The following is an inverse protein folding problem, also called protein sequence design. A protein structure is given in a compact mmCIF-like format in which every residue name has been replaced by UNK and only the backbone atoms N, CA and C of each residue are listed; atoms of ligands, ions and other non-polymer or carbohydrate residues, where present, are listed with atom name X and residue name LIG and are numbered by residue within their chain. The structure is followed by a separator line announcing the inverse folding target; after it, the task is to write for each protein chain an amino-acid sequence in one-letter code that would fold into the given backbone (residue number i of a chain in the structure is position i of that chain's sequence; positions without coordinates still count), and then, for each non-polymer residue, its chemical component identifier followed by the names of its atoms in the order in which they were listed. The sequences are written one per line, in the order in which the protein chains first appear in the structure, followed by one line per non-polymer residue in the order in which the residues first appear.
data_IF_310969187706
#
_entry.id   IF_310969187706
#
_cell.length_a   1.000
_cell.length_b   1.000
_cell.length_c   1.000
_cell.angle_alpha   90.00
_cell.angle_beta   90.00
_cell.angle_gamma   90.00
#
_symmetry.space_group_name_H-M   'P 1'
#
loop_
_entity.id
_entity.type
_entity.pdbx_description
1 polymer ?
#
# COMPACT_ATOMS: atom_id res chain seq x y z
N UNK A 1 -13.30 7.88 14.54
CA UNK A 1 -11.23 7.65 15.18
C UNK A 1 -11.58 5.99 15.78
N UNK A 2 -12.62 5.63 16.28
CA UNK A 2 -12.48 4.20 16.67
C UNK A 2 -12.30 3.44 15.32
N UNK A 3 -13.09 3.57 14.09
CA UNK A 3 -12.92 3.31 12.81
C UNK A 3 -11.70 3.35 12.04
N UNK A 4 -10.94 4.58 12.36
CA UNK A 4 -10.11 4.51 11.85
C UNK A 4 -8.74 3.89 12.38
N UNK A 5 -8.88 3.90 14.01
CA UNK A 5 -7.83 3.08 14.69
C UNK A 5 -8.24 1.38 14.26
N UNK A 6 -8.90 0.93 13.74
CA UNK A 6 -9.74 -0.98 13.80
C UNK A 6 -8.47 -1.23 12.00
N UNK A 7 -9.39 -0.03 11.50
CA UNK A 7 -8.80 -0.15 9.67
C UNK A 7 -7.43 0.16 10.00
N UNK A 8 -6.57 0.69 10.49
CA UNK A 8 -5.45 0.58 10.11
C UNK A 8 -4.27 -0.53 10.93
N UNK A 9 -5.19 -1.31 12.08
CA UNK A 9 -4.72 -2.35 12.68
C UNK A 9 -4.89 -3.35 12.05
N UNK A 10 -5.96 -3.38 11.32
CA UNK A 10 -6.01 -4.73 10.25
C UNK A 10 -4.88 -4.49 8.89
N UNK A 11 -4.37 -3.19 8.84
CA UNK A 11 -3.93 -3.01 7.40
C UNK A 11 -2.64 -4.08 7.33
N UNK A 12 -1.92 -3.81 8.07
CA UNK A 12 -0.76 -5.25 8.41
C UNK A 12 -0.88 -6.56 7.92
N UNK A 13 -1.84 -6.99 8.26
CA UNK A 13 -2.90 -8.70 8.12
C UNK A 13 -2.51 -8.65 6.62
N UNK A 14 -3.52 -7.58 5.78
CA UNK A 14 -4.02 -7.87 4.51
C UNK A 14 -2.14 -7.54 3.36
N UNK A 15 -1.52 -7.40 3.83
CA UNK A 15 -0.15 -6.90 3.54
C UNK A 15 0.62 -8.56 3.44
N UNK A 16 0.57 -9.06 4.87
CA UNK A 16 1.19 -10.06 5.36
C UNK A 16 0.60 -11.46 3.83
N UNK A 17 -0.60 -11.39 3.66
CA UNK A 17 -1.22 -12.19 3.32
C UNK A 17 -1.01 -12.27 1.73
N UNK A 18 -0.70 -10.64 1.61
CA UNK A 18 0.02 -10.70 -0.40
C UNK A 18 1.29 -11.15 -0.14
N UNK A 19 1.66 -10.99 0.92
CA UNK A 19 3.68 -11.30 0.47
C UNK A 19 3.46 -12.56 0.69
N UNK A 20 2.47 -13.38 1.68
CA UNK A 20 2.52 -14.82 1.58
C UNK A 20 2.41 -15.28 -0.04
N UNK A 21 0.99 -15.03 0.02
CA UNK A 21 0.69 -15.41 -1.53
C UNK A 21 1.24 -15.23 -2.76
N UNK A 22 1.84 -14.17 -2.75
CA UNK A 22 2.36 -13.64 -4.04
C UNK A 22 3.77 -12.97 -4.07
N UNK A 23 3.77 -12.29 -2.81
CA UNK A 23 5.41 -11.60 -2.86
C UNK A 23 6.18 -13.22 -2.92
N UNK A 24 6.27 -14.25 -2.16
CA UNK A 24 7.55 -15.41 -2.08
C UNK A 24 7.21 -16.10 -3.19
N UNK A 25 6.16 -16.40 -3.68
CA UNK A 25 6.32 -17.35 -5.00
C UNK A 25 7.03 -16.84 -5.84
N UNK A 26 6.43 -15.41 -6.26
CA UNK A 26 6.70 -14.80 -7.50
C UNK A 26 8.67 -14.52 -7.16
N UNK A 27 8.86 -14.10 -6.10
CA UNK A 27 10.37 -13.67 -5.87
C UNK A 27 11.37 -15.04 -6.34
N UNK A 28 10.95 -16.32 -5.48
CA UNK A 28 11.75 -16.83 -4.99
C UNK A 28 12.07 -18.37 -7.01
N UNK A 29 10.63 -18.01 -7.51
CA UNK A 29 10.59 -18.21 -9.01
C UNK A 29 11.69 -17.48 -10.17
N UNK A 30 11.75 -16.18 -9.81
CA UNK A 30 12.50 -15.33 -10.63
C UNK A 30 13.91 -14.72 -10.23
N UNK A 31 14.05 -14.47 -9.04
CA UNK A 31 14.96 -14.34 -8.67
C UNK A 31 16.00 -15.47 -8.34
N UNK A 32 15.47 -16.52 -7.70
CA UNK A 32 16.37 -17.90 -7.36
C UNK A 32 16.21 -17.83 -6.09
N UNK A 33 16.84 -19.13 -5.23
CA UNK A 33 16.09 -19.54 -4.29
C UNK A 33 17.00 -18.80 -3.61
N UNK A 34 18.23 -18.21 -3.94
CA UNK A 34 19.13 -17.14 -3.13
C UNK A 34 18.63 -15.92 -2.49
N UNK A 35 18.40 -15.42 -3.69
CA UNK A 35 17.97 -13.87 -4.04
C UNK A 35 16.33 -13.35 -3.03
N UNK A 36 15.84 -14.76 -3.91
CA UNK A 36 14.42 -14.66 -3.53
C UNK A 36 14.32 -15.23 -1.61
N UNK A 37 14.63 -15.48 -1.40
CA UNK A 37 15.08 -16.14 0.71
C UNK A 37 15.30 -14.48 0.93
N UNK A 38 16.13 -13.96 0.53
CA UNK A 38 16.56 -12.92 1.10
C UNK A 38 15.70 -11.48 0.76
N UNK A 39 15.20 -11.68 -0.37
CA UNK A 39 13.99 -10.97 -0.77
C UNK A 39 13.10 -11.21 0.16
N UNK A 40 12.48 -12.13 0.28
CA UNK A 40 11.21 -12.38 1.07
C UNK A 40 11.30 -12.07 2.41
N UNK A 41 12.72 -12.46 3.38
CA UNK A 41 12.95 -12.18 4.57
C UNK A 41 12.79 -10.67 4.74
N UNK A 42 13.72 -9.67 3.83
CA UNK A 42 13.49 -8.02 3.89
C UNK A 42 11.72 -8.22 3.55
N UNK A 43 11.24 -8.49 2.81
CA UNK A 43 9.29 -8.11 2.86
C UNK A 43 8.65 -8.71 4.12
N UNK A 44 8.97 -9.39 4.91
CA UNK A 44 8.38 -10.31 6.31
C UNK A 44 8.93 -8.99 7.34
N UNK A 45 10.29 -9.01 7.44
CA UNK A 45 10.58 -7.63 8.15
C UNK A 45 10.23 -5.70 7.95
N UNK A 46 9.59 -5.86 7.00
CA UNK A 46 8.86 -4.73 6.37
C UNK A 46 7.66 -4.67 6.81
N UNK A 47 6.73 -5.96 6.64
CA UNK A 47 5.65 -6.09 7.79
C UNK A 47 5.29 -6.13 9.11
N UNK A 48 6.40 -6.45 9.46
CA UNK A 48 6.83 -6.57 11.13
C UNK A 48 7.03 -4.85 11.34
N UNK A 49 7.93 -4.03 11.00
CA UNK A 49 7.80 -2.84 11.17
C UNK A 49 6.84 -2.38 10.82
N UNK A 50 6.17 -2.33 9.49
CA UNK A 50 4.59 -1.80 9.65
C UNK A 50 3.90 -1.65 10.19
N UNK A 51 3.47 -3.15 11.12
CA UNK A 51 2.45 -3.77 11.98
C UNK A 51 2.96 -2.88 13.28
N UNK A 52 4.26 -2.62 13.85
CA UNK A 52 4.83 -2.14 15.21
C UNK A 52 3.90 -1.06 14.78
N UNK A 53 4.84 -0.11 13.90
CA UNK A 53 4.21 1.52 13.75
C UNK A 53 2.17 1.99 13.96
N UNK A 54 2.00 0.97 13.57
CA UNK A 54 0.22 0.61 13.39
C UNK A 54 -0.40 0.54 14.50
N UNK A 55 0.03 -0.45 15.25
CA UNK A 55 0.06 -0.57 16.58
C UNK A 55 0.10 0.73 17.80
N UNK A 56 1.15 1.56 17.61
CA UNK A 56 1.99 2.66 18.31
C UNK A 56 0.51 3.65 17.89
N UNK A 57 0.39 4.10 16.72
CA UNK A 57 -0.64 5.15 15.85
C UNK A 57 -2.16 4.76 16.40
N UNK A 58 -2.34 3.55 16.55
CA UNK A 58 -4.01 2.72 16.78
C UNK A 58 -3.61 2.81 18.08
N UNK A 59 -2.81 2.50 18.84
CA UNK A 59 -2.72 3.11 20.39
C UNK A 59 -3.09 4.92 20.94
N UNK A 60 -2.30 5.55 20.56
CA UNK A 60 -2.57 7.19 20.12
C UNK A 60 -3.89 7.76 19.32
N UNK A 61 -4.48 6.92 19.01
CA UNK A 61 -5.87 7.35 18.86
C UNK A 61 -6.63 7.20 19.11
N UNK A 62 -6.91 5.73 19.95
CA UNK A 62 -7.98 4.93 20.79
C UNK A 62 -7.56 5.72 22.25
N UNK A 63 -6.08 5.61 22.76
CA UNK A 63 -6.48 6.55 23.80
C UNK A 63 -7.29 7.66 23.69
N UNK A 64 -7.42 8.54 22.63
CA UNK A 64 -8.19 10.08 22.68
C UNK A 64 -9.36 9.51 22.81
N UNK A 65 -10.00 8.72 22.16
CA UNK A 65 -11.78 8.04 22.11
C UNK A 65 -12.13 7.58 23.25
N UNK A 66 -11.21 6.68 23.78
CA UNK A 66 -11.52 6.22 25.63
C UNK A 66 -12.27 7.20 26.24
N UNK A 67 -11.49 8.58 26.50
CA UNK A 67 -11.39 9.53 27.23
C UNK A 67 -12.34 10.56 26.90
N UNK A 68 -13.11 10.25 25.36
CA UNK A 68 -14.27 10.68 24.83
C UNK A 68 -15.53 9.78 25.37
N UNK A 69 -15.36 8.47 25.70
CA UNK A 69 -16.69 7.69 25.98
C UNK A 69 -17.17 7.59 27.00
N UNK A 70 -16.51 7.64 28.19
CA UNK A 70 -16.42 7.92 29.57
C UNK A 70 -17.43 9.15 30.16
N UNK A 71 -17.55 10.12 28.68
CA UNK A 71 -18.66 10.80 29.36
C UNK A 71 -20.01 10.51 28.68
N UNK A 72 -20.31 9.69 27.74
CA UNK A 72 -21.70 9.00 27.13
C UNK A 72 -21.75 8.07 26.40
N UNK A 73 -22.30 7.17 27.94
CA UNK A 73 -23.30 5.82 27.71
C UNK A 73 -24.26 6.07 26.98
N UNK A 74 -23.86 6.49 25.60
CA UNK A 74 -25.97 6.17 24.73
C UNK A 74 -25.05 5.22 23.80
N UNK A 75 -24.75 3.60 24.11
CA UNK A 75 -24.79 2.84 23.56
C UNK A 75 -26.38 1.99 23.20
N UNK A 76 -26.71 3.19 21.76
CA UNK A 76 -28.32 3.07 21.48
C UNK A 76 -28.26 1.54 20.47
N UNK A 77 -28.87 0.65 21.92
CA UNK A 77 -29.16 -0.90 21.60
C UNK A 77 -30.59 -0.69 20.45
N UNK A 78 -30.44 -0.19 19.21
CA UNK A 78 -31.46 -0.42 18.33
C UNK A 78 -32.60 -1.94 18.79
N UNK A 79 -33.54 -1.27 19.35
CA UNK A 79 -34.55 -2.69 18.75
C UNK A 79 -34.51 -3.80 17.68
N UNK A 80 -34.24 -4.86 18.17
CA UNK A 80 -34.54 -6.02 16.93
C UNK A 80 -35.68 -6.25 16.88
N UNK A 81 -36.13 -5.17 15.80
CA UNK A 81 -37.24 -4.70 15.23
C UNK A 81 -36.81 -6.09 13.44
N UNK A 82 -37.59 -7.04 13.68
CA UNK A 82 -37.82 -7.99 12.62
C UNK A 82 -37.86 -7.66 11.26
N UNK A 83 -36.59 -7.12 10.61
CA UNK A 83 -36.19 -6.97 9.01
C UNK A 83 -36.73 -7.98 8.50
N UNK A 84 -38.06 -7.74 7.24
CA UNK A 84 -38.10 -8.62 6.27
C UNK A 84 -36.79 -8.71 5.47
N UNK A 85 -36.93 -9.35 4.49
CA UNK A 85 -35.50 -9.51 3.72
C UNK A 85 -35.95 -8.25 2.46
N UNK A 86 -37.34 -7.89 2.38
CA UNK A 86 -37.25 -6.65 1.43
C UNK A 86 -36.58 -5.81 1.76
N UNK A 87 -36.81 -4.95 2.62
CA UNK A 87 -36.38 -4.21 3.60
C UNK A 87 -34.76 -4.12 3.71
N UNK A 88 -34.24 -4.85 3.93
CA UNK A 88 -32.74 -5.44 3.95
C UNK A 88 -32.18 -5.07 2.49
N UNK A 89 -32.39 -5.76 1.91
CA UNK A 89 -32.16 -5.12 -0.16
C UNK A 89 -32.67 -4.20 -0.46
N UNK A 90 -33.09 -3.17 0.22
CA UNK A 90 -33.65 -2.09 -0.35
C UNK A 90 -32.60 -1.37 0.61
N UNK A 91 -32.57 -1.45 1.50
CA UNK A 91 -31.51 -0.75 2.75
C UNK A 91 -30.06 -1.13 2.32
N UNK A 92 -29.34 -1.97 1.33
CA UNK A 92 -28.38 -2.83 0.72
C UNK A 92 -28.23 -2.17 -0.45
N UNK A 93 -28.88 -2.04 -1.53
CA UNK A 93 -28.90 -1.47 -2.71
C UNK A 93 -29.21 -0.11 -2.67
N UNK A 94 -29.63 0.77 -1.77
CA UNK A 94 -29.56 1.86 -1.71
C UNK A 94 -28.14 2.54 -0.89
N UNK A 95 -27.58 1.86 0.05
CA UNK A 95 -25.98 1.81 0.35
C UNK A 95 -25.10 1.51 -1.15
N UNK A 96 -25.35 0.69 -1.66
CA UNK A 96 -24.39 0.40 -2.90
C UNK A 96 -24.26 0.93 -4.18
N UNK A 97 -25.93 1.33 -4.49
CA UNK A 97 -26.06 2.85 -5.45
C UNK A 97 -25.12 3.89 -4.98
N UNK A 98 -25.24 4.27 -3.57
CA UNK A 98 -24.21 5.35 -3.51
C UNK A 98 -22.65 5.30 -3.29
N UNK A 99 -22.25 4.03 -2.87
CA UNK A 99 -21.00 3.18 -3.22
C UNK A 99 -20.79 3.63 -4.52
N UNK A 100 -21.32 3.09 -4.97
CA UNK A 100 -21.10 3.02 -6.88
C UNK A 100 -20.98 4.41 -7.26
N UNK A 101 -21.86 5.24 -7.01
CA UNK A 101 -21.85 6.46 -7.58
C UNK A 101 -20.85 7.44 -6.52
N UNK A 102 -20.33 7.61 -5.71
CA UNK A 102 -19.05 7.87 -5.02
C UNK A 102 -17.62 7.32 -6.01
N UNK A 103 -17.78 6.16 -6.11
CA UNK A 103 -16.63 5.00 -6.62
C UNK A 103 -16.64 5.85 -8.64
N UNK A 104 -17.72 5.67 -9.08
CA UNK A 104 -18.08 6.10 -10.60
C UNK A 104 -16.94 7.88 -10.71
N UNK A 105 -17.32 9.10 -9.61
CA UNK A 105 -17.09 10.20 -9.88
C UNK A 105 -15.68 10.20 -9.48
N UNK A 106 -15.31 9.46 -8.62
CA UNK A 106 -13.66 9.69 -7.99
C UNK A 106 -12.69 8.63 -9.32
N UNK A 107 -13.36 7.46 -9.58
CA UNK A 107 -12.44 7.54 -10.71
C UNK A 107 -12.46 7.55 -11.92
N UNK A 108 -13.52 8.53 -12.45
CA UNK A 108 -13.68 9.46 -13.05
C UNK A 108 -12.16 10.94 -13.27
N UNK A 109 -12.71 11.45 -11.97
CA UNK A 109 -11.39 12.14 -11.25
C UNK A 109 -10.01 11.61 -11.52
N UNK A 110 -9.70 10.64 -11.34
CA UNK A 110 -8.32 9.56 -11.23
C UNK A 110 -8.45 9.50 -12.91
N UNK A 111 -9.12 9.44 -13.42
CA UNK A 111 -8.88 8.58 -14.92
C UNK A 111 -8.47 10.49 -15.55
N UNK A 112 -9.21 11.51 -15.18
CA UNK A 112 -8.96 12.80 -15.82
C UNK A 112 -7.26 13.21 -15.34
N UNK A 113 -7.10 12.53 -14.12
CA UNK A 113 -5.47 12.70 -13.77
C UNK A 113 -4.58 12.07 -14.08
N UNK A 114 -5.38 10.61 -14.33
CA UNK A 114 -4.27 9.67 -15.98
C UNK A 114 -4.10 10.48 -17.01
N UNK A 115 -4.86 11.02 -17.40
CA UNK A 115 -5.12 11.29 -18.77
C UNK A 115 -4.51 12.57 -19.41
N UNK A 116 -4.57 13.29 -18.34
CA UNK A 116 -3.71 14.98 -18.42
C UNK A 116 -2.45 14.96 -17.72
N UNK A 117 -1.79 13.44 -17.99
CA UNK A 117 -0.32 13.10 -17.55
C UNK A 117 0.35 13.33 -16.45
N UNK A 118 -0.65 14.04 -15.36
CA UNK A 118 -0.14 14.65 -14.29
C UNK A 118 0.75 13.41 -14.14
N UNK A 119 0.56 12.06 -13.52
CA UNK A 119 1.70 10.96 -13.21
C UNK A 119 2.39 10.52 -13.65
N UNK A 120 2.30 11.24 -15.13
CA UNK A 120 3.80 10.48 -16.02
C UNK A 120 4.42 11.89 -15.64
N UNK A 121 4.49 13.42 -15.66
CA UNK A 121 4.98 14.53 -15.48
C UNK A 121 5.85 14.07 -13.63
N UNK A 122 4.92 13.57 -13.04
CA UNK A 122 5.48 13.14 -11.62
C UNK A 122 6.45 12.41 -11.96
N UNK A 123 6.11 11.04 -12.16
CA UNK A 123 7.24 10.14 -13.00
C UNK A 123 8.50 10.89 -13.52
N UNK A 124 8.18 11.51 -14.74
CA UNK A 124 9.48 12.64 -15.36
C UNK A 124 9.94 13.39 -14.24
N UNK A 125 9.76 14.08 -13.33
CA UNK A 125 10.50 14.61 -12.35
C UNK A 125 11.39 13.75 -11.68
N UNK A 126 10.64 12.73 -10.92
CA UNK A 126 11.26 11.38 -10.13
C UNK A 126 12.55 10.74 -10.61
N UNK A 127 12.11 10.55 -12.36
CA UNK A 127 13.32 10.11 -13.48
C UNK A 127 14.14 10.56 -13.07
N UNK A 128 14.21 11.97 -13.89
CA UNK A 128 15.05 13.04 -13.61
C UNK A 128 16.22 13.59 -12.73
N UNK A 129 15.62 13.32 -11.18
CA UNK A 129 16.07 13.48 -10.16
C UNK A 129 16.60 11.90 -9.63
N UNK A 130 16.57 10.62 -10.44
CA UNK A 130 17.34 9.25 -10.51
C UNK A 130 18.26 9.69 -11.50
N UNK A 131 18.56 10.37 -12.08
CA UNK A 131 19.41 10.53 -13.68
C UNK A 131 20.99 9.90 -12.90
N UNK A 132 21.25 10.06 -11.75
CA UNK A 132 22.54 9.99 -11.45
C UNK A 132 22.55 8.50 -11.05
N UNK A 133 21.82 7.45 -11.09
CA UNK A 133 21.59 6.03 -11.04
C UNK A 133 21.99 5.36 -12.31
N UNK A 134 22.61 4.28 -12.14
CA UNK A 134 22.88 3.02 -13.21
C UNK A 134 21.45 2.79 -14.14
N UNK A 135 22.58 3.14 -15.66
CA UNK A 135 21.32 2.75 -16.44
C UNK A 135 20.40 1.62 -16.52
N UNK A 136 20.83 0.60 -16.13
CA UNK A 136 20.03 -1.06 -15.36
C UNK A 136 19.13 -0.45 -14.59
N UNK A 137 19.62 0.21 -13.52
CA UNK A 137 18.51 1.11 -12.77
C UNK A 137 17.31 1.69 -12.79
N UNK A 138 17.75 2.48 -14.21
CA UNK A 138 16.43 2.89 -14.39
C UNK A 138 15.65 2.64 -14.85
N UNK A 139 15.80 1.55 -16.01
CA UNK A 139 15.33 0.46 -16.38
C UNK A 139 13.97 -0.71 -15.78
N UNK A 140 14.75 -1.27 -14.86
CA UNK A 140 14.11 -1.47 -13.26
C UNK A 140 12.58 -1.07 -12.94
N UNK A 141 13.12 0.63 -12.33
CA UNK A 141 12.46 1.32 -12.03
C UNK A 141 11.24 2.21 -12.79
N UNK A 142 11.74 2.31 -14.20
CA UNK A 142 11.00 2.50 -15.20
C UNK A 142 9.77 1.32 -15.25
N UNK A 143 10.07 -0.25 -15.23
CA UNK A 143 9.27 -1.29 -15.36
C UNK A 143 8.53 -0.93 -13.89
N UNK A 144 8.83 -0.97 -12.87
CA UNK A 144 7.92 -0.92 -11.80
C UNK A 144 6.98 0.08 -11.82
N UNK A 145 7.37 1.08 -12.46
CA UNK A 145 6.19 1.95 -12.46
C UNK A 145 5.25 1.55 -13.50
N UNK A 146 5.08 0.86 -14.06
CA UNK A 146 3.95 -0.07 -15.14
C UNK A 146 3.61 -0.70 -14.21
N UNK A 147 4.55 -1.73 -14.06
CA UNK A 147 3.97 -3.09 -13.16
C UNK A 147 4.95 -3.39 -12.36
N UNK A 148 5.20 -3.52 -10.93
CA UNK A 148 6.45 -4.01 -10.36
C UNK A 148 6.35 -5.76 -10.07
N UNK A 149 5.24 -6.59 -10.68
CA UNK A 149 6.24 -7.82 -11.06
C UNK A 149 6.62 -8.06 -12.11
N UNK A 150 6.52 -7.04 -13.11
CA UNK A 150 7.43 -6.97 -14.17
C UNK A 150 8.81 -6.78 -13.68
N UNK A 151 8.94 -6.09 -13.06
CA UNK A 151 10.28 -5.35 -12.46
C UNK A 151 10.73 -6.62 -11.55
N UNK A 152 10.52 -6.95 -10.85
CA UNK A 152 10.65 -8.34 -10.34
C UNK A 152 11.23 -9.26 -11.18
N UNK A 153 10.61 -9.58 -12.12
CA UNK A 153 11.08 -10.53 -13.49
C UNK A 153 12.58 -9.76 -14.05
N UNK A 154 12.56 -8.83 -14.44
CA UNK A 154 13.76 -7.73 -14.87
C UNK A 154 14.68 -7.83 -14.24
N UNK A 155 14.63 -7.79 -12.76
CA UNK A 155 15.52 -7.73 -11.93
C UNK A 155 16.10 -9.15 -11.72
N UNK A 156 15.30 -10.53 -12.01
CA UNK A 156 15.71 -11.72 -12.04
C UNK A 156 16.68 -12.24 -13.29
N UNK A 157 16.51 -11.64 -14.30
CA UNK A 157 17.28 -11.84 -15.48
C UNK A 157 18.40 -11.26 -15.25
N UNK A 158 18.65 -9.97 -14.84
CA UNK A 158 19.62 -8.69 -15.01
C UNK A 158 20.68 -9.81 -13.54
N UNK A 159 20.33 -10.60 -12.54
CA UNK A 159 20.67 -10.98 -11.56
C UNK A 159 21.59 -12.69 -12.35
N UNK A 160 20.75 -12.90 -13.04
CA UNK A 160 20.75 -14.61 -13.92
C UNK A 160 21.98 -14.38 -15.01
N UNK A 161 22.16 -12.76 -15.81
CA UNK A 161 23.21 -12.45 -16.60
C UNK A 161 24.18 -11.94 -15.79
N UNK A 162 24.52 -12.38 -14.80
CA UNK A 162 25.52 -11.68 -13.89
C UNK A 162 25.44 -9.45 -14.28
N UNK A 163 24.53 -9.42 -14.68
CA UNK A 163 24.84 -7.78 -15.43
C UNK A 163 24.53 -6.80 -13.61
N UNK A 164 24.04 -7.14 -12.92
CA UNK A 164 23.82 -6.61 -10.99
C UNK A 164 24.08 -7.86 -10.46
N UNK A 165 24.85 -7.43 -9.20
CA UNK A 165 24.80 -7.97 -8.03
C UNK A 165 23.59 -7.95 -7.20
N UNK A 166 23.74 -9.05 -6.32
CA UNK A 166 22.30 -9.60 -5.63
C UNK A 166 21.87 -7.90 -4.49
N UNK A 167 23.25 -7.38 -3.88
CA UNK A 167 22.69 -6.21 -3.59
C UNK A 167 22.11 -5.09 -4.46
N UNK A 168 22.70 -5.05 -5.51
CA UNK A 168 22.06 -3.76 -6.13
C UNK A 168 20.47 -4.61 -6.74
N UNK A 169 20.17 -5.74 -7.14
CA UNK A 169 18.85 -6.11 -7.20
C UNK A 169 18.26 -5.70 -6.32
N UNK A 170 18.44 -6.56 -5.10
CA UNK A 170 17.85 -5.97 -4.11
C UNK A 170 17.43 -4.09 -3.45
N UNK A 171 18.35 -3.88 -3.49
CA UNK A 171 18.58 -1.80 -3.38
C UNK A 171 17.59 -1.37 -4.31
N UNK A 172 17.57 -1.58 -5.72
CA UNK A 172 16.63 -1.47 -6.92
C UNK A 172 15.67 -1.48 -6.87
N UNK A 173 15.14 -2.76 -6.38
CA UNK A 173 13.68 -3.11 -6.04
C UNK A 173 13.10 -2.41 -4.82
N UNK A 174 13.93 -2.36 -3.82
CA UNK A 174 13.33 -1.41 -2.44
C UNK A 174 13.10 -0.39 -2.80
N UNK A 175 14.19 0.79 -3.50
CA UNK A 175 13.98 1.66 -4.29
C UNK A 175 13.23 1.74 -5.12
N UNK A 176 12.65 1.19 -6.12
CA UNK A 176 11.49 1.07 -7.00
C UNK A 176 10.53 1.16 -6.10
N UNK A 177 10.02 0.79 -5.32
CA UNK A 177 8.82 0.42 -4.47
C UNK A 177 8.41 1.59 -3.89
N UNK A 178 9.61 2.47 -3.52
CA UNK A 178 9.36 3.59 -2.46
C UNK A 178 8.89 4.55 -3.50
N UNK A 179 9.21 4.93 -4.55
CA UNK A 179 8.60 5.57 -5.68
C UNK A 179 7.16 5.05 -6.01
N UNK A 180 6.92 3.95 -6.11
CA UNK A 180 5.52 3.34 -7.27
C UNK A 180 4.74 3.23 -5.83
N UNK A 181 5.19 2.80 -4.47
CA UNK A 181 4.21 3.35 -3.61
C UNK A 181 3.49 4.83 -3.94
N UNK A 182 3.61 5.82 -3.68
CA UNK A 182 2.54 7.01 -3.74
C UNK A 182 1.64 6.77 -5.21
N UNK A 183 1.95 6.98 -5.90
CA UNK A 183 1.20 6.28 -7.14
C UNK A 183 0.65 5.28 -6.78
N UNK A 184 0.82 4.09 -6.65
CA UNK A 184 -0.03 3.05 -6.35
C UNK A 184 -1.48 3.64 -5.12
N UNK A 185 -0.94 3.97 -4.16
CA UNK A 185 -2.23 4.55 -2.96
C UNK A 185 -2.88 5.46 -3.70
N UNK A 186 -2.87 6.72 -4.43
CA UNK A 186 -3.38 7.65 -4.99
C UNK A 186 -4.23 7.01 -6.06
N UNK A 187 -3.46 5.96 -6.89
CA UNK A 187 -4.40 5.63 -7.75
C UNK A 187 -5.27 4.48 -7.42
N UNK A 188 -5.00 3.63 -6.70
CA UNK A 188 -5.78 2.18 -6.76
C UNK A 188 -6.45 2.64 -5.59
N UNK A 189 -5.96 2.52 -4.46
CA UNK A 189 -6.30 2.58 -3.26
C UNK A 189 -7.33 3.79 -2.47
N UNK A 190 -6.97 4.77 -3.03
CA UNK A 190 -7.83 5.83 -2.60
C UNK A 190 -9.38 6.05 -3.35
N UNK A 191 -9.42 5.48 -4.68
CA UNK A 191 -10.77 5.60 -5.28
C UNK A 191 -11.77 5.05 -4.23
N UNK A 192 -11.24 3.48 -3.94
CA UNK A 192 -11.91 2.29 -3.18
C UNK A 192 -12.04 2.81 -2.02
N UNK A 193 -11.20 3.16 -1.35
CA UNK A 193 -11.15 3.46 0.07
C UNK A 193 -12.49 4.57 0.42
N UNK A 194 -12.30 5.81 -0.60
CA UNK A 194 -13.42 6.80 -0.39
C UNK A 194 -14.90 6.33 -1.35
N UNK A 195 -15.11 4.91 -1.77
CA UNK A 195 -16.06 4.68 -2.10
C UNK A 195 -17.24 4.34 -0.57
N UNK A 196 -16.47 3.56 0.03
CA UNK A 196 -16.80 2.87 1.61
C UNK A 196 -16.57 3.56 2.92
N UNK A 197 -15.66 4.84 2.37
CA UNK A 197 -15.68 6.07 3.74
C UNK A 197 -15.46 7.15 3.35
N UNK A 198 -15.93 8.07 4.31
CA UNK A 198 -15.98 9.80 5.08
C UNK A 198 -14.13 9.73 4.24
N UNK A 199 -14.19 10.99 3.71
CA UNK A 199 -13.17 11.48 3.00
C UNK A 199 -11.61 11.96 3.47
N UNK A 200 -12.24 12.53 4.99
CA UNK A 200 -11.53 13.10 5.92
C UNK A 200 -10.61 11.93 6.54
N UNK A 201 -11.08 10.53 6.68
CA UNK A 201 -11.13 9.63 7.49
C UNK A 201 -9.67 9.13 6.13
N UNK A 202 -10.23 8.79 5.06
CA UNK A 202 -9.81 8.32 4.13
C UNK A 202 -8.16 8.72 3.50
N UNK A 203 -8.25 9.85 3.85
CA UNK A 203 -6.92 10.81 3.70
C UNK A 203 -6.10 10.32 5.07
N UNK A 204 -6.58 10.28 5.98
CA UNK A 204 -5.69 10.20 7.17
C UNK A 204 -4.94 9.10 7.35
N UNK A 205 -6.03 7.81 6.84
CA UNK A 205 -5.67 6.53 6.56
C UNK A 205 -4.56 5.81 5.83
N UNK A 206 -4.87 6.76 4.28
CA UNK A 206 -3.53 6.64 3.33
C UNK A 206 -2.63 7.13 3.87
N UNK A 207 -2.49 8.69 4.46
CA UNK A 207 -0.90 9.14 4.77
C UNK A 207 -0.72 8.54 5.96
N UNK A 208 -1.30 7.38 6.83
CA UNK A 208 -0.55 6.81 8.14
C UNK A 208 0.05 5.73 7.11
N UNK A 209 -0.78 5.56 6.25
CA UNK A 209 -0.61 3.71 5.78
C UNK A 209 0.83 3.93 4.51
N UNK A 210 1.08 5.37 4.15
CA UNK A 210 1.85 5.62 3.09
C UNK A 210 3.12 6.11 3.63
N UNK A 211 3.01 6.74 5.36
CA UNK A 211 4.33 7.11 6.26
C UNK A 211 5.08 5.92 6.32
N UNK A 212 3.85 4.92 7.15
CA UNK A 212 4.51 3.75 7.46
C UNK A 212 5.33 2.45 6.53
N UNK A 213 4.63 3.30 5.00
CA UNK A 213 5.28 1.94 4.20
C UNK A 213 6.66 3.15 3.91
N UNK A 214 6.76 3.90 3.56
CA UNK A 214 8.13 4.84 2.88
C UNK A 214 9.25 4.91 4.46
N UNK A 215 8.87 4.92 5.84
CA UNK A 215 9.58 4.65 7.21
C UNK A 215 10.29 2.93 6.57
N UNK A 216 9.06 1.66 6.42
CA UNK A 216 9.67 0.71 6.25
C UNK A 216 10.74 0.23 4.84
N UNK A 217 10.39 0.72 4.34
CA UNK A 217 11.01 0.65 2.44
C UNK A 217 12.47 1.46 3.15
N UNK A 218 12.94 2.87 3.57
CA UNK A 218 13.97 3.20 3.98
C UNK A 218 14.68 2.27 5.00
N UNK A 219 13.82 2.08 5.90
CA UNK A 219 14.72 0.43 6.97
C UNK A 219 15.41 -0.59 6.61
N UNK A 220 14.32 -1.00 5.13
CA UNK A 220 15.30 -1.95 4.74
C UNK A 220 16.45 -1.91 4.02
N UNK A 221 16.35 -0.50 3.26
CA UNK A 221 17.46 0.00 2.22
C UNK A 221 18.62 0.23 2.84
N UNK A 222 18.42 0.72 4.15
CA UNK A 222 19.77 0.77 4.90
C UNK A 222 20.10 -0.12 5.37
N UNK A 223 19.18 -1.10 5.86
CA UNK A 223 19.96 -2.39 6.10
C UNK A 223 20.32 -3.18 4.77
N UNK A 224 20.16 -3.20 3.69
CA UNK A 224 20.77 -3.54 2.50
C UNK A 224 22.36 -3.08 1.78
N UNK A 225 22.43 -1.89 2.99
CA UNK A 225 22.93 -0.94 2.45
C UNK A 225 24.95 -1.06 3.31
N UNK A 226 24.24 -2.01 4.53
CA UNK A 226 25.16 -2.18 5.93
C UNK A 226 25.58 -3.56 5.66
N UNK A 227 24.92 -4.67 5.15
CA UNK A 227 24.53 -5.98 5.56
C UNK A 227 25.39 -6.56 3.98
N UNK A 228 25.23 -5.97 3.07
CA UNK A 228 25.88 -6.15 1.82
C UNK A 228 26.44 -5.52 1.41
#
# INVERSE_FOLDING_TARGET
KLLLASLILTSPFSHLCDVIRFGIPIAISTLGIVAGTYYTLLALLRVLIRFLIHLVISRKLSREVQFRFSTNKQVMYGSLKSYTYRDVLLKTLKLYRRIVLRFGIITIIVLLLVYSGVFDYVGKVLSKSLSFLNEKYLTIIITALANYISAIYLAGMFLSSNLLTLKDVLYVLYLSQLIVTPITYFRGYLPYRLAFFNCRIVLRWILIDLFSATLSTITCITIILSLL
#
